data_IF_127171028127
#
_entry.id   IF_127171028127
#
_cell.length_a   1.000
_cell.length_b   1.000
_cell.length_c   1.000
_cell.angle_alpha   90.00
_cell.angle_beta   90.00
_cell.angle_gamma   90.00
#
_symmetry.space_group_name_H-M   'P 1'
#
loop_
_entity.id
_entity.type
_entity.pdbx_description
1 polymer ?
#
# COMPACT_ATOMS: atom_id res chain seq x y z
N UNK A 1 9.93 0.39 3.74
CA UNK A 1 9.18 0.03 2.61
C UNK A 1 7.82 0.37 2.42
N UNK A 2 7.13 1.20 2.08
CA UNK A 2 5.71 1.73 1.57
C UNK A 2 5.25 1.83 0.69
N UNK A 3 4.10 1.25 0.63
CA UNK A 3 3.32 1.68 -1.08
C UNK A 3 2.40 2.82 -0.90
N UNK A 4 2.17 3.56 -1.69
CA UNK A 4 1.38 4.25 -2.15
C UNK A 4 0.21 4.77 -3.44
N UNK A 5 -0.32 5.12 -3.63
CA UNK A 5 -1.18 5.01 -4.39
C UNK A 5 -0.85 6.48 -5.97
N UNK A 6 -0.04 7.23 -4.95
CA UNK A 6 -0.03 8.64 -5.96
C UNK A 6 -0.87 9.44 -6.43
N UNK A 7 -2.15 9.51 -6.03
CA UNK A 7 -3.32 9.95 -6.07
C UNK A 7 -2.76 11.65 -6.04
N UNK A 8 -3.41 12.35 -7.29
CA UNK A 8 -4.37 12.22 -8.39
C UNK A 8 -3.36 12.19 -9.65
N UNK A 9 -2.20 11.47 -9.55
CA UNK A 9 -1.37 12.16 -10.51
C UNK A 9 -1.91 11.38 -11.66
N UNK A 10 -1.71 11.58 -13.42
CA UNK A 10 -1.91 10.55 -13.75
C UNK A 10 -1.67 9.20 -14.12
N UNK A 11 -0.33 9.02 -13.33
CA UNK A 11 0.78 7.25 -13.20
C UNK A 11 -0.08 6.75 -11.72
N UNK A 12 -1.29 7.30 -10.91
CA UNK A 12 -1.73 7.19 -10.02
C UNK A 12 -2.33 5.78 -10.24
N UNK A 13 -2.79 4.65 -9.50
CA UNK A 13 -3.45 3.32 -9.16
C UNK A 13 -4.53 3.52 -8.79
N UNK A 14 -5.13 4.87 -8.41
CA UNK A 14 -6.33 5.18 -8.03
C UNK A 14 -7.57 5.13 -9.58
N UNK A 15 -8.87 4.96 -9.74
CA UNK A 15 -9.38 4.46 -9.09
C UNK A 15 -8.82 3.11 -8.31
N UNK A 16 -8.31 1.94 -8.80
CA UNK A 16 -8.54 0.67 -8.91
C UNK A 16 -7.35 0.22 -7.81
N UNK A 17 -6.66 0.86 -7.17
CA UNK A 17 -6.28 0.42 -6.06
C UNK A 17 -5.68 -0.61 -5.23
N UNK A 18 -6.80 -1.16 -4.99
CA UNK A 18 -7.45 -2.49 -4.60
C UNK A 18 -6.69 -3.41 -5.29
N UNK A 19 -7.15 -3.66 -6.30
CA UNK A 19 -7.18 -4.83 -7.61
C UNK A 19 -5.10 -4.30 -7.77
N UNK A 20 -5.14 -3.12 -7.84
CA UNK A 20 -2.98 -3.37 -7.49
C UNK A 20 -2.38 -3.91 -6.57
N UNK A 21 -3.16 -3.82 -5.41
CA UNK A 21 -2.49 -4.13 -4.26
C UNK A 21 -2.48 -6.11 -4.38
N UNK A 22 -3.51 -6.47 -4.56
CA UNK A 22 -3.88 -7.71 -4.48
C UNK A 22 -3.05 -8.50 -5.78
N UNK A 23 -2.85 -7.96 -6.68
CA UNK A 23 -2.02 -8.39 -7.71
C UNK A 23 -0.36 -8.32 -7.66
N UNK A 24 0.08 -7.05 -7.11
CA UNK A 24 1.12 -6.69 -6.35
C UNK A 24 2.00 -7.90 -5.17
N UNK A 25 0.83 -7.95 -4.19
CA UNK A 25 1.31 -8.83 -3.25
C UNK A 25 0.40 -10.24 -3.61
N UNK A 26 0.20 -10.45 -4.40
CA UNK A 26 -0.10 -12.18 -4.13
C UNK A 26 1.15 -13.26 -3.85
N UNK A 27 1.13 -14.27 -2.90
CA UNK A 27 1.61 -14.77 -2.24
C UNK A 27 2.30 -14.59 -1.40
N UNK A 28 2.08 -12.89 -1.18
CA UNK A 28 3.03 -12.75 -0.10
C UNK A 28 2.69 -12.57 1.40
N UNK A 29 2.96 -13.22 2.02
CA UNK A 29 2.27 -13.42 3.85
C UNK A 29 2.19 -11.89 4.21
N UNK A 30 0.70 -12.39 4.52
CA UNK A 30 0.08 -11.30 5.35
C UNK A 30 0.51 -9.97 5.85
N UNK A 31 1.37 -10.25 7.32
CA UNK A 31 1.88 -9.76 8.08
C UNK A 31 2.69 -9.01 6.86
N UNK A 32 3.51 -9.10 5.94
CA UNK A 32 4.97 -8.25 5.20
C UNK A 32 3.76 -7.44 4.07
N UNK A 33 2.70 -7.83 4.10
CA UNK A 33 2.00 -6.80 3.14
C UNK A 33 1.05 -5.64 4.23
N UNK A 34 0.81 -6.34 4.91
CA UNK A 34 0.33 -4.82 6.08
C UNK A 34 1.42 -4.04 6.72
N UNK A 35 3.01 -4.50 6.99
CA UNK A 35 3.69 -3.64 6.90
C UNK A 35 4.16 -2.68 5.79
N UNK A 36 4.09 -3.20 5.02
CA UNK A 36 4.10 -2.41 3.83
C UNK A 36 2.95 -1.49 3.40
N UNK A 37 1.52 -1.85 3.69
CA UNK A 37 0.45 -0.68 3.31
C UNK A 37 0.20 0.00 4.18
N UNK A 38 1.10 -0.37 6.01
CA UNK A 38 -0.17 0.53 6.37
C UNK A 38 0.54 0.71 7.85
N UNK A 39 1.65 -0.42 8.68
CA UNK A 39 2.07 -0.62 10.10
C UNK A 39 3.43 0.16 9.51
N UNK A 40 3.83 0.54 8.53
CA UNK A 40 5.56 1.84 8.60
C UNK A 40 4.78 2.70 8.14
N UNK A 41 3.79 2.75 7.64
CA UNK A 41 3.41 4.07 7.54
C UNK A 41 3.06 4.77 8.58
N UNK A 42 1.77 4.22 9.35
CA UNK A 42 1.26 4.18 10.65
C UNK A 42 2.28 4.83 11.86
N UNK A 43 3.68 4.31 11.87
CA UNK A 43 4.88 3.86 12.62
C UNK A 43 5.69 5.58 12.27
N UNK A 44 5.80 5.81 11.07
CA UNK A 44 6.25 7.02 10.68
C UNK A 44 5.76 8.35 10.49
N UNK A 45 4.63 8.00 10.88
CA UNK A 45 3.79 9.70 11.02
C UNK A 45 2.94 9.74 11.96
N UNK A 46 3.42 8.83 12.92
CA UNK A 46 2.50 8.65 14.50
C UNK A 46 0.85 8.81 14.05
N UNK A 47 0.62 7.67 13.21
CA UNK A 47 -1.04 7.19 13.06
C UNK A 47 -1.30 6.28 13.95
N UNK A 48 -2.31 6.70 14.91
CA UNK A 48 -2.43 5.26 15.94
C UNK A 48 -3.73 5.80 16.85
#
# INVERSE_FOLDING_TARGET
LMWSSDYPHNASTWPESQKTLDYLFEGVPAKERQLMTADNAARMYGLG
#
